data_IF_882583328476
#
_entry.id   IF_882583328476
#
_cell.length_a   1.000
_cell.length_b   1.000
_cell.length_c   1.000
_cell.angle_alpha   90.00
_cell.angle_beta   90.00
_cell.angle_gamma   90.00
#
_symmetry.space_group_name_H-M   'P 1'
#
loop_
_entity.id
_entity.type
_entity.pdbx_description
1 polymer ?
#
# COMPACT_ATOMS: atom_id res chain seq x y z
N UNK A 1 -10.64 -24.14 19.00
CA UNK A 1 -10.64 -23.23 18.15
C UNK A 1 -12.37 -23.03 17.97
N UNK A 2 -13.30 -23.40 18.21
CA UNK A 2 -14.76 -23.50 18.53
C UNK A 2 -14.52 -22.28 19.54
N UNK A 3 -14.16 -23.09 20.87
CA UNK A 3 -14.37 -22.26 22.39
C UNK A 3 -14.09 -21.01 22.12
N UNK A 4 -12.45 -20.89 21.60
CA UNK A 4 -11.88 -19.35 21.84
C UNK A 4 -12.39 -18.13 20.43
N UNK A 5 -13.04 -19.12 19.66
CA UNK A 5 -14.25 -18.22 18.80
C UNK A 5 -15.27 -17.41 19.43
N UNK A 6 -15.85 -18.51 20.11
CA UNK A 6 -17.29 -18.19 20.44
C UNK A 6 -17.41 -17.43 21.91
N UNK A 7 -16.01 -17.51 22.69
CA UNK A 7 -15.68 -16.25 23.56
C UNK A 7 -15.45 -15.12 22.81
N UNK A 8 -14.06 -14.98 22.04
CA UNK A 8 -13.51 -13.79 21.25
C UNK A 8 -14.72 -13.43 20.77
N UNK A 9 -15.77 -13.43 19.65
CA UNK A 9 -17.00 -13.10 19.51
C UNK A 9 -17.94 -13.07 19.98
N UNK A 10 -17.71 -13.70 21.43
CA UNK A 10 -19.86 -13.32 22.04
C UNK A 10 -20.52 -14.22 21.54
N UNK A 11 -20.83 -15.02 21.23
CA UNK A 11 -21.42 -16.44 20.37
C UNK A 11 -21.23 -17.70 21.33
N UNK A 12 -22.53 -18.01 20.57
CA UNK A 12 -23.22 -19.50 21.21
C UNK A 12 -22.66 -21.08 20.76
N UNK A 13 -22.04 -21.38 19.45
CA UNK A 13 -22.24 -21.54 18.29
C UNK A 13 -21.74 -22.79 19.14
N UNK A 14 -22.31 -24.20 18.54
CA UNK A 14 -22.71 -25.55 18.93
C UNK A 14 -21.61 -26.19 17.18
N UNK A 15 -21.00 -27.35 18.17
CA UNK A 15 -20.57 -27.80 17.20
C UNK A 15 -21.28 -29.26 16.10
N UNK A 16 -22.19 -28.72 16.71
CA UNK A 16 -23.47 -29.89 16.01
C UNK A 16 -24.49 -28.96 15.01
N UNK A 17 -23.64 -27.53 14.75
CA UNK A 17 -24.65 -26.56 13.61
C UNK A 17 -23.36 -27.07 12.58
N UNK A 18 -23.61 -27.68 11.33
CA UNK A 18 -23.08 -28.08 10.41
C UNK A 18 -22.17 -27.00 9.29
N UNK A 19 -23.13 -25.96 9.33
CA UNK A 19 -21.62 -25.15 8.95
C UNK A 19 -20.39 -24.14 9.66
N UNK A 20 -20.57 -24.36 11.24
CA UNK A 20 -19.64 -24.33 11.70
C UNK A 20 -18.72 -25.33 11.99
N UNK A 21 -19.57 -26.53 12.36
CA UNK A 21 -18.90 -27.84 11.98
C UNK A 21 -17.80 -27.85 10.66
N UNK A 22 -18.42 -27.35 9.51
CA UNK A 22 -17.42 -27.72 8.20
C UNK A 22 -16.52 -26.90 7.83
N UNK A 23 -17.06 -25.69 8.14
CA UNK A 23 -15.95 -24.88 8.53
C UNK A 23 -13.99 -24.67 8.83
N UNK A 24 -14.79 -25.57 10.30
CA UNK A 24 -13.62 -25.53 11.48
C UNK A 24 -12.66 -26.85 10.84
N UNK A 25 -13.55 -27.64 10.25
CA UNK A 25 -12.64 -28.64 9.38
C UNK A 25 -12.06 -28.45 8.33
N UNK A 26 -12.11 -27.10 7.83
CA UNK A 26 -11.56 -26.65 6.30
C UNK A 26 -10.45 -26.13 7.00
N UNK A 27 -10.64 -25.29 8.13
CA UNK A 27 -9.47 -24.82 8.83
C UNK A 27 -8.35 -25.76 9.54
N UNK A 28 -8.83 -26.57 9.92
CA UNK A 28 -7.87 -27.63 9.86
C UNK A 28 -7.32 -28.66 9.17
N UNK A 29 -7.83 -29.03 8.05
CA UNK A 29 -7.26 -29.72 6.25
C UNK A 29 -6.24 -28.55 6.66
N UNK A 30 -6.02 -27.44 6.54
CA UNK A 30 -5.45 -26.37 5.96
C UNK A 30 -4.08 -25.50 7.35
N UNK A 31 -4.02 -26.87 8.24
CA UNK A 31 -3.35 -25.79 9.45
C UNK A 31 -3.18 -24.71 9.62
N UNK A 32 -4.68 -23.96 9.85
CA UNK A 32 -4.59 -23.17 10.40
C UNK A 32 -4.27 -22.80 11.90
N UNK A 33 -3.42 -21.63 12.16
CA UNK A 33 -3.27 -21.58 13.49
C UNK A 33 -4.75 -20.49 13.77
N UNK A 34 -4.93 -20.43 15.55
CA UNK A 34 -6.08 -19.71 15.67
C UNK A 34 -6.04 -18.33 15.03
N UNK A 35 -5.31 -17.71 15.20
CA UNK A 35 -4.80 -16.07 14.40
C UNK A 35 -5.15 -16.62 12.99
N UNK A 36 -5.13 -17.08 12.38
CA UNK A 36 -5.38 -17.43 10.89
C UNK A 36 -6.51 -17.97 11.22
N UNK A 37 -7.19 -18.95 11.65
CA UNK A 37 -8.78 -19.15 11.65
C UNK A 37 -9.50 -18.28 12.00
N UNK A 38 -9.57 -17.34 13.08
CA UNK A 38 -10.17 -16.21 13.42
C UNK A 38 -10.06 -14.97 12.60
N UNK A 39 -8.85 -14.35 11.74
CA UNK A 39 -8.87 -13.16 10.76
C UNK A 39 -9.78 -14.31 9.84
N UNK A 40 -9.96 -15.28 9.34
CA UNK A 40 -10.65 -15.47 8.35
C UNK A 40 -12.17 -15.37 8.32
N UNK A 41 -12.70 -15.64 9.72
CA UNK A 41 -14.13 -16.27 10.08
C UNK A 41 -14.67 -14.92 10.83
N UNK A 42 -14.04 -14.05 11.53
CA UNK A 42 -14.12 -12.81 12.17
C UNK A 42 -15.65 -12.44 11.86
N UNK A 43 -15.30 -11.66 10.15
CA UNK A 43 -16.38 -11.05 9.35
C UNK A 43 -17.65 -11.61 8.95
N UNK A 44 -17.54 -12.75 9.10
CA UNK A 44 -18.50 -14.06 8.73
C UNK A 44 -19.50 -14.33 10.08
N UNK A 45 -18.52 -14.41 11.19
CA UNK A 45 -19.14 -15.15 12.55
C UNK A 45 -20.00 -14.28 13.18
N UNK A 46 -20.88 -14.87 13.01
CA UNK A 46 -21.98 -13.97 14.18
C UNK A 46 -23.11 -13.41 13.04
N UNK A 47 -22.67 -13.25 12.09
CA UNK A 47 -23.56 -12.43 10.99
C UNK A 47 -25.01 -13.47 10.66
N UNK A 48 -25.64 -14.41 11.06
CA UNK A 48 -26.56 -15.01 10.74
C UNK A 48 -26.53 -15.84 9.22
N UNK A 49 -25.13 -15.95 8.66
CA UNK A 49 -24.80 -16.62 7.36
C UNK A 49 -25.09 -18.14 7.56
N UNK A 50 -26.19 -18.60 6.47
CA UNK A 50 -26.70 -19.72 6.27
C UNK A 50 -25.27 -20.82 6.32
N UNK A 51 -24.51 -21.13 5.43
CA UNK A 51 -23.34 -21.58 5.06
C UNK A 51 -22.33 -21.04 4.92
N UNK A 52 -21.06 -20.56 6.17
CA UNK A 52 -20.44 -20.01 6.19
C UNK A 52 -19.17 -20.25 5.00
N UNK A 53 -19.17 -21.62 4.91
CA UNK A 53 -17.74 -21.91 4.08
C UNK A 53 -18.57 -22.00 2.76
N UNK A 54 -19.82 -21.90 1.88
CA UNK A 54 -20.19 -22.00 0.67
C UNK A 54 -20.06 -20.34 0.59
N UNK A 55 -20.29 -19.18 1.47
CA UNK A 55 -20.23 -17.91 1.48
C UNK A 55 -18.40 -17.52 1.34
N UNK A 56 -17.31 -17.87 2.15
CA UNK A 56 -16.24 -17.64 2.34
C UNK A 56 -15.59 -18.57 0.32
N UNK A 57 -16.28 -19.89 -0.38
CA UNK A 57 -15.88 -20.06 -1.31
C UNK A 57 -16.44 -19.16 -2.28
N UNK A 58 -17.39 -18.75 -2.12
CA UNK A 58 -18.00 -17.55 -3.48
C UNK A 58 -17.61 -16.20 -3.30
N UNK A 59 -17.07 -15.64 -1.98
CA UNK A 59 -16.19 -14.59 -1.63
C UNK A 59 -14.64 -14.55 -2.67
N UNK A 60 -13.99 -16.47 -2.37
CA UNK A 60 -12.84 -16.21 -2.90
C UNK A 60 -13.02 -16.43 -4.80
N UNK A 61 -13.52 -17.29 -4.88
CA UNK A 61 -14.16 -17.38 -6.52
C UNK A 61 -14.57 -15.98 -7.09
N UNK A 62 -15.06 -15.08 -6.13
CA UNK A 62 -15.51 -13.63 -6.95
C UNK A 62 -14.02 -12.91 -7.19
N UNK A 63 -12.74 -13.18 -6.29
CA UNK A 63 -12.00 -12.42 -5.88
C UNK A 63 -10.55 -12.65 -7.02
N UNK A 64 -10.77 -14.22 -7.45
CA UNK A 64 -10.16 -14.90 -8.09
C UNK A 64 -10.51 -14.52 -9.89
N UNK A 65 -11.86 -14.34 -9.95
CA UNK A 65 -12.41 -14.25 -11.35
C UNK A 65 -11.80 -12.46 -11.13
N UNK A 66 -12.42 -11.49 -10.56
CA UNK A 66 -11.74 -10.30 -10.52
C UNK A 66 -10.75 -9.93 -10.96
N UNK A 67 -9.72 -10.51 -10.20
CA UNK A 67 -8.35 -10.25 -10.54
C UNK A 67 -7.52 -10.55 -12.02
N UNK A 68 -7.90 -12.17 -12.20
CA UNK A 68 -8.33 -12.78 -13.60
C UNK A 68 -8.67 -11.83 -14.64
N UNK A 69 -9.72 -11.11 -14.61
CA UNK A 69 -10.40 -9.85 -15.45
C UNK A 69 -9.69 -8.73 -15.59
N UNK A 70 -8.79 -8.53 -14.65
CA UNK A 70 -7.77 -7.62 -14.21
C UNK A 70 -6.72 -7.21 -14.92
N UNK A 71 -6.81 -8.53 -15.55
CA UNK A 71 -5.39 -8.38 -16.88
C UNK A 71 -5.85 -9.18 -18.16
N UNK A 72 -5.59 -8.05 -19.00
CA UNK A 72 -5.26 -8.74 -20.58
C UNK A 72 -4.40 -8.18 -20.60
N UNK A 73 -4.01 -9.64 -21.35
CA UNK A 73 -2.26 -9.34 -21.87
C UNK A 73 -0.97 -8.59 -20.85
N UNK A 74 -0.62 -7.34 -21.36
CA UNK A 74 0.30 -6.82 -20.39
C UNK A 74 -0.85 -5.22 -20.00
N UNK A 75 -1.91 -5.08 -20.07
CA UNK A 75 -2.54 -4.07 -19.45
C UNK A 75 -3.33 -4.46 -18.41
N UNK A 76 -3.48 -4.03 -17.45
CA UNK A 76 -4.47 -3.84 -16.60
C UNK A 76 -5.86 -3.16 -17.10
N UNK A 77 -6.55 -3.95 -17.26
CA UNK A 77 -8.48 -3.12 -17.20
C UNK A 77 -9.06 -2.35 -16.65
N UNK A 78 -8.66 -2.87 -15.39
CA UNK A 78 -9.35 -2.61 -14.24
C UNK A 78 -8.37 -2.03 -12.77
N UNK A 79 -7.63 -0.75 -12.93
CA UNK A 79 -6.74 -0.32 -12.08
C UNK A 79 -7.47 -0.64 -10.39
N UNK A 80 -8.46 -0.14 -10.19
CA UNK A 80 -9.28 -0.21 -8.89
C UNK A 80 -9.50 -1.19 -8.28
N UNK A 81 -8.26 -1.63 -8.29
CA UNK A 81 -8.10 -2.92 -7.61
C UNK A 81 -8.32 -2.91 -5.94
N UNK A 82 -8.73 -3.90 -5.20
CA UNK A 82 -8.46 -4.15 -4.00
C UNK A 82 -7.48 -4.76 -3.65
N UNK A 83 -7.21 -4.98 -2.22
CA UNK A 83 -5.56 -5.31 -2.24
C UNK A 83 -5.72 -6.97 -2.14
N UNK A 84 -4.64 -7.35 -2.24
CA UNK A 84 -4.70 -8.65 -2.24
C UNK A 84 -4.99 -9.46 -0.72
N UNK A 85 -4.26 -8.79 0.40
CA UNK A 85 -4.48 -9.30 1.65
C UNK A 85 -4.28 -7.65 2.32
N UNK A 86 -4.72 -7.85 3.66
CA UNK A 86 -4.67 -7.13 4.66
C UNK A 86 -4.42 -7.39 5.79
N UNK A 87 -3.90 -6.87 6.81
CA UNK A 87 -3.55 -7.07 8.07
C UNK A 87 -4.26 -6.70 9.60
N UNK A 88 -5.25 -7.93 9.19
CA UNK A 88 -5.95 -7.67 10.67
C UNK A 88 -5.17 -7.81 11.84
N UNK A 89 -5.67 -6.16 12.76
CA UNK A 89 -5.01 -6.16 13.59
C UNK A 89 -5.31 -6.85 14.87
N UNK A 90 -6.93 -7.11 14.73
CA UNK A 90 -7.31 -7.91 15.98
C UNK A 90 -6.58 -9.55 15.83
N UNK A 91 -6.73 -9.88 14.74
CA UNK A 91 -6.09 -11.78 14.89
C UNK A 91 -4.34 -11.75 14.75
N UNK A 92 -3.82 -10.45 14.53
CA UNK A 92 -2.34 -10.05 14.37
C UNK A 92 -1.99 -11.25 12.95
N UNK A 93 -2.87 -11.12 12.26
CA UNK A 93 -2.26 -12.10 11.12
C UNK A 93 -2.91 -11.21 9.75
N UNK A 94 -1.73 -11.15 8.45
CA UNK A 94 -2.65 -11.01 7.02
C UNK A 94 -3.25 -12.61 6.61
N UNK A 95 -4.53 -11.48 6.81
CA UNK A 95 -5.31 -12.37 5.52
C UNK A 95 -5.71 -12.02 4.68
N UNK A 96 -6.13 -13.19 3.36
CA UNK A 96 -7.01 -12.61 2.35
C UNK A 96 -8.35 -11.13 2.40
N UNK A 97 -7.88 -10.44 1.46
CA UNK A 97 -8.85 -9.14 1.62
C UNK A 97 -10.19 -10.03 1.50
N UNK A 98 -10.79 -10.79 0.21
CA UNK A 98 -12.16 -11.29 0.24
C UNK A 98 -12.44 -11.84 1.12
N UNK A 99 -11.78 -11.90 2.51
CA UNK A 99 -12.65 -12.85 3.72
C UNK A 99 -13.18 -12.05 4.35
N UNK A 100 -12.18 -10.76 4.57
CA UNK A 100 -13.30 -9.39 5.43
C UNK A 100 -13.67 -8.34 4.09
N UNK A 101 -13.89 -8.27 3.29
CA UNK A 101 -14.08 -7.62 2.27
C UNK A 101 -14.04 -5.74 2.65
N UNK A 102 -13.52 -5.42 3.77
CA UNK A 102 -13.22 -4.36 4.34
C UNK A 102 -13.01 -3.18 3.36
N UNK A 103 -13.86 -2.49 3.14
CA UNK A 103 -13.23 -0.69 2.72
C UNK A 103 -12.42 -0.61 2.79
N UNK A 104 -11.52 0.28 1.80
CA UNK A 104 -10.28 1.03 1.32
C UNK A 104 -10.61 2.48 1.05
N UNK A 105 -11.75 3.31 1.74
CA UNK A 105 -12.08 4.86 1.50
C UNK A 105 -13.43 5.21 2.05
N UNK A 106 -13.24 6.88 2.07
CA UNK A 106 -14.69 7.28 2.31
C UNK A 106 -15.71 7.06 3.50
N UNK A 107 -15.58 6.03 4.21
CA UNK A 107 -16.13 5.36 5.17
C UNK A 107 -15.77 5.62 6.74
N UNK A 108 -16.48 4.77 7.46
CA UNK A 108 -15.85 5.23 9.26
C UNK A 108 -15.55 3.40 9.54
N UNK A 109 -15.49 2.82 8.05
CA UNK A 109 -15.26 1.64 8.92
C UNK A 109 -14.31 0.79 8.32
N UNK A 110 -13.16 1.41 7.74
CA UNK A 110 -12.27 1.60 6.64
C UNK A 110 -10.74 0.66 7.37
N UNK A 111 -10.21 -0.12 6.10
CA UNK A 111 -8.54 -0.31 6.73
C UNK A 111 -7.89 0.51 6.45
N UNK A 112 -7.02 1.05 7.12
CA UNK A 112 -5.97 2.41 6.63
C UNK A 112 -4.43 2.19 6.42
N UNK A 113 -4.40 2.34 5.31
CA UNK A 113 -3.03 1.54 4.85
C UNK A 113 -1.92 3.15 5.61
N UNK A 114 -0.76 2.18 5.75
CA UNK A 114 0.59 2.67 6.31
C UNK A 114 1.65 2.99 4.91
N UNK A 115 1.56 4.59 5.01
CA UNK A 115 3.07 4.61 3.80
C UNK A 115 3.84 5.02 4.85
N UNK A 116 5.57 4.79 4.45
CA UNK A 116 6.80 4.58 5.42
C UNK A 116 7.95 5.32 4.82
N UNK A 117 8.77 5.90 5.59
CA UNK A 117 9.78 5.91 4.57
C UNK A 117 11.21 4.74 5.23
N UNK A 118 12.31 4.49 3.80
CA UNK A 118 12.94 3.28 4.05
C UNK A 118 14.30 3.74 5.15
N UNK A 119 14.82 2.99 5.83
CA UNK A 119 16.12 3.44 6.54
C UNK A 119 17.20 2.43 5.77
N UNK A 120 18.08 3.16 5.85
CA UNK A 120 19.63 2.11 4.76
C UNK A 120 19.28 0.79 5.04
N UNK A 121 19.68 0.16 3.91
CA UNK A 121 19.84 -1.45 4.13
C UNK A 121 20.46 -2.26 5.60
N UNK A 122 21.55 -1.78 5.67
CA UNK A 122 22.70 -1.85 6.63
C UNK A 122 21.29 -1.48 7.64
N UNK A 123 20.88 -0.89 8.10
CA UNK A 123 19.92 -0.94 9.21
C UNK A 123 18.16 -1.56 9.18
N UNK A 124 18.42 -2.39 8.52
CA UNK A 124 16.98 -3.36 7.89
C UNK A 124 17.54 -4.41 8.55
N UNK A 125 16.67 -5.58 8.85
CA UNK A 125 16.49 -7.07 9.42
C UNK A 125 15.54 -7.48 8.68
N UNK A 126 16.02 -8.63 8.15
CA UNK A 126 14.60 -9.38 6.98
C UNK A 126 13.66 -10.23 8.37
N UNK A 127 12.60 -10.19 9.28
CA UNK A 127 11.86 -10.82 9.82
C UNK A 127 10.88 -12.05 9.65
N UNK A 128 11.38 -13.08 9.91
CA UNK A 128 10.16 -13.97 9.57
C UNK A 128 9.11 -14.14 10.66
N UNK A 129 7.90 -13.63 10.52
CA UNK A 129 6.50 -13.84 11.35
C UNK A 129 5.78 -14.22 10.76
N UNK A 130 4.96 -15.15 12.21
CA UNK A 130 3.89 -15.55 11.78
C UNK A 130 2.89 -14.66 11.31
N UNK A 131 2.58 -13.31 11.37
CA UNK A 131 1.83 -12.55 10.94
C UNK A 131 1.83 -12.71 9.22
N UNK A 132 2.55 -13.15 8.47
CA UNK A 132 2.24 -13.62 7.29
C UNK A 132 2.50 -14.79 7.05
N UNK A 133 1.82 -15.23 7.87
CA UNK A 133 2.38 -17.06 8.08
C UNK A 133 3.92 -17.71 7.53
N UNK A 134 4.55 -16.59 7.98
CA UNK A 134 6.35 -16.96 7.37
C UNK A 134 5.97 -17.27 6.06
N UNK A 135 5.73 -16.90 5.07
CA UNK A 135 5.91 -17.35 3.78
C UNK A 135 6.41 -16.41 3.01
N UNK A 136 6.90 -15.13 3.69
CA UNK A 136 8.14 -14.08 3.03
C UNK A 136 8.98 -13.60 4.31
N UNK A 137 10.11 -13.23 4.35
CA UNK A 137 10.40 -12.06 5.06
C UNK A 137 10.13 -10.62 4.87
N UNK A 138 10.25 -10.13 5.92
CA UNK A 138 9.35 -8.57 5.96
C UNK A 138 10.48 -7.43 6.49
N UNK A 139 10.82 -7.13 5.34
CA UNK A 139 11.66 -5.85 6.09
C UNK A 139 11.54 -4.83 6.29
N UNK A 140 11.91 -4.74 8.13
CA UNK A 140 11.60 -3.37 9.12
C UNK A 140 13.03 -2.87 9.42
N UNK A 141 12.90 -1.83 10.32
CA UNK A 141 13.95 -1.25 10.50
C UNK A 141 14.53 -1.82 11.95
N UNK A 142 15.69 -1.99 12.48
CA UNK A 142 16.03 -3.14 13.40
C UNK A 142 15.68 -2.82 14.77
N UNK A 143 15.32 -1.10 14.81
CA UNK A 143 14.85 -0.81 16.08
C UNK A 143 13.12 -1.11 16.03
N UNK A 144 12.51 -1.20 14.98
CA UNK A 144 11.21 -1.39 14.59
C UNK A 144 10.84 -2.55 15.18
N UNK A 145 9.43 -2.53 16.02
CA UNK A 145 8.68 -3.97 16.11
C UNK A 145 6.92 -3.92 15.68
N UNK A 146 6.91 -4.65 14.75
CA UNK A 146 5.38 -4.55 14.53
C UNK A 146 4.13 -4.98 15.43
N UNK A 147 4.30 -5.64 16.76
CA UNK A 147 3.78 -5.24 17.65
C UNK A 147 3.83 -3.95 17.99
N UNK A 148 4.13 -2.70 18.35
CA UNK A 148 4.56 -1.46 18.30
C UNK A 148 3.75 -0.90 17.88
N UNK A 149 3.76 -0.84 16.40
CA UNK A 149 3.14 -0.55 15.17
C UNK A 149 1.35 -1.13 14.93
N UNK A 150 1.54 -2.29 15.36
CA UNK A 150 -0.16 -3.09 15.76
C UNK A 150 -0.99 -2.00 16.60
N UNK A 151 -0.05 -1.69 17.43
CA UNK A 151 -1.06 -1.49 19.03
C UNK A 151 -1.34 0.38 18.74
N UNK A 152 -0.16 0.66 17.67
CA UNK A 152 -0.47 1.98 17.57
C UNK A 152 -1.66 1.89 16.77
N UNK A 153 -1.96 1.26 15.51
CA UNK A 153 -2.80 1.61 14.78
C UNK A 153 -4.05 1.15 15.71
N UNK A 154 -4.44 0.29 16.50
CA UNK A 154 -5.34 0.08 17.44
C UNK A 154 -5.74 0.92 18.13
N UNK A 155 -4.76 1.45 18.75
CA UNK A 155 -5.11 3.15 19.58
C UNK A 155 -5.80 3.95 19.06
N UNK A 156 -5.89 4.05 17.36
CA UNK A 156 -6.26 4.95 16.54
C UNK A 156 -7.97 4.34 16.41
N UNK A 157 -8.46 3.15 16.84
CA UNK A 157 -9.42 2.29 16.37
C UNK A 157 -9.87 1.57 15.17
N UNK A 158 -8.40 1.56 14.41
CA UNK A 158 -7.75 0.34 12.85
C UNK A 158 -7.97 -1.04 13.53
N UNK A 159 -8.93 -1.82 12.66
CA UNK A 159 -9.25 -3.21 13.07
C UNK A 159 -8.36 -3.96 12.09
N UNK A 160 -8.29 -3.00 10.97
CA UNK A 160 -7.56 -3.47 9.31
C UNK A 160 -6.42 -2.26 8.66
N UNK A 161 -5.36 -2.80 8.61
CA UNK A 161 -4.57 -2.25 7.89
C UNK A 161 -4.41 -2.68 6.68
N UNK A 162 -3.56 -1.86 5.32
CA UNK A 162 -2.60 -2.21 4.38
C UNK A 162 -1.18 -1.33 5.01
N UNK A 163 -0.22 -2.95 5.22
CA UNK A 163 1.18 -2.74 5.04
C UNK A 163 1.86 -3.28 3.82
N UNK A 164 2.43 -2.54 3.02
CA UNK A 164 3.22 -3.13 1.88
C UNK A 164 4.18 -4.36 2.27
N UNK A 165 5.03 -4.09 3.06
CA UNK A 165 6.20 -4.94 3.36
C UNK A 165 5.55 -6.43 3.98
N UNK A 166 4.02 -6.24 4.40
CA UNK A 166 3.58 -7.34 4.59
C UNK A 166 2.83 -8.05 4.06
N UNK A 167 1.77 -7.26 3.27
CA UNK A 167 0.60 -7.48 2.56
C UNK A 167 0.88 -7.80 1.02
N UNK A 168 2.39 -7.65 0.52
CA UNK A 168 2.40 -8.21 -1.04
C UNK A 168 3.78 -8.87 -0.49
N UNK A 169 4.01 -10.34 -1.24
CA UNK A 169 4.89 -11.01 -1.33
C UNK A 169 6.47 -10.42 -1.30
N UNK A 170 7.16 -10.87 -0.59
CA UNK A 170 8.33 -10.24 -0.56
C UNK A 170 9.46 -10.56 -1.06
N UNK A 171 10.97 -10.49 -1.84
CA UNK A 171 11.59 -11.58 -2.56
C UNK A 171 12.54 -12.16 -1.21
N UNK A 172 13.06 -13.58 -1.47
CA UNK A 172 13.31 -14.34 -0.32
C UNK A 172 12.47 -14.73 -0.05
N UNK A 173 11.21 -15.15 -0.14
CA UNK A 173 10.37 -16.28 0.11
C UNK A 173 10.34 -17.52 -0.28
N UNK A 174 9.45 -18.92 0.12
CA UNK A 174 9.07 -20.15 -0.69
C UNK A 174 7.93 -19.10 -1.79
N UNK A 175 8.09 -19.95 -2.88
CA UNK A 175 7.56 -19.43 -4.04
C UNK A 175 7.27 -18.25 -4.63
N UNK A 176 8.70 -18.00 -4.96
CA UNK A 176 8.99 -16.82 -5.87
C UNK A 176 8.33 -16.46 -7.12
N UNK A 177 8.01 -17.45 -7.67
CA UNK A 177 7.11 -18.08 -9.16
C UNK A 177 5.89 -17.22 -8.54
N UNK A 178 5.08 -17.27 -7.27
CA UNK A 178 4.15 -16.24 -7.07
C UNK A 178 4.10 -14.66 -7.03
N UNK A 179 5.43 -14.71 -6.14
CA UNK A 179 5.83 -13.13 -6.10
C UNK A 179 5.43 -12.34 -7.31
N UNK A 180 6.03 -13.13 -8.56
CA UNK A 180 6.31 -12.54 -9.96
C UNK A 180 5.06 -12.18 -10.60
N UNK A 181 4.11 -13.04 -10.43
CA UNK A 181 3.09 -13.05 -10.89
C UNK A 181 2.00 -12.33 -10.03
N UNK A 182 2.09 -12.81 -8.73
CA UNK A 182 0.85 -11.24 -8.16
C UNK A 182 1.45 -9.39 -8.28
N UNK A 183 2.79 -9.80 -8.43
CA UNK A 183 3.08 -8.22 -8.65
C UNK A 183 3.14 -7.73 -10.05
N UNK A 184 2.70 -8.24 -11.23
CA UNK A 184 2.42 -8.28 -12.33
C UNK A 184 0.82 -7.50 -11.95
N UNK A 185 0.42 -7.35 -11.18
CA UNK A 185 -0.91 -6.83 -11.04
C UNK A 185 -0.86 -5.91 -9.35
N UNK A 186 -0.35 -6.58 -8.55
CA UNK A 186 -0.76 -5.77 -7.34
C UNK A 186 0.09 -4.71 -7.31
N UNK A 187 1.61 -4.81 -7.60
CA UNK A 187 2.32 -3.62 -7.30
C UNK A 187 2.03 -2.20 -8.26
N UNK A 188 1.42 -2.54 -9.61
CA UNK A 188 0.82 -1.43 -10.02
C UNK A 188 -0.36 -0.88 -9.83
N UNK A 189 -0.87 -1.48 -9.12
CA UNK A 189 -2.05 -0.99 -8.31
C UNK A 189 -2.35 -0.87 -7.30
N UNK A 190 -1.10 -0.35 -6.49
CA UNK A 190 -0.95 -0.06 -4.78
C UNK A 190 -1.61 1.57 -4.58
N UNK A 191 -1.88 2.29 -5.54
CA UNK A 191 -2.21 3.52 -5.67
C UNK A 191 -3.88 3.38 -5.35
N UNK A 192 -4.40 2.45 -5.92
CA UNK A 192 -5.92 2.21 -5.60
C UNK A 192 -6.15 2.78 -4.01
N UNK A 193 -5.52 1.66 -3.22
CA UNK A 193 -5.45 1.21 -1.61
C UNK A 193 -5.04 2.69 -1.32
N UNK A 194 -4.66 3.42 -1.60
CA UNK A 194 -4.24 5.19 -1.05
C UNK A 194 -5.41 5.60 -1.46
N UNK A 195 -5.98 5.67 -2.64
CA UNK A 195 -6.34 7.03 -3.15
C UNK A 195 -7.68 6.71 -2.40
N UNK A 196 -7.95 7.82 -1.84
CA UNK A 196 -9.45 8.14 -0.86
C UNK A 196 -9.05 7.65 0.23
N UNK A 197 -8.19 7.22 0.87
CA UNK A 197 -7.91 6.38 2.11
C UNK A 197 -7.40 7.67 3.04
N UNK A 198 -8.28 7.13 4.36
CA UNK A 198 -6.97 7.83 4.97
C UNK A 198 -5.26 6.98 5.68
N UNK A 199 -4.65 8.30 5.74
CA UNK A 199 -2.98 7.08 5.64
C UNK A 199 -2.35 7.54 6.71
N UNK A 200 -1.42 6.40 7.54
CA UNK A 200 -0.85 6.54 8.44
C UNK A 200 0.66 6.64 8.17
N UNK A 201 0.93 7.67 7.97
CA UNK A 201 2.55 8.13 7.37
C UNK A 201 3.53 8.00 8.50
N UNK A 202 4.72 6.96 8.63
CA UNK A 202 5.65 6.85 8.96
C UNK A 202 7.03 7.76 8.37
N UNK A 203 7.27 9.20 8.89
CA UNK A 203 7.86 9.59 8.03
C UNK A 203 9.66 9.52 8.22
N UNK A 204 10.12 9.07 9.08
CA UNK A 204 11.50 8.44 9.80
C UNK A 204 12.09 7.45 9.54
N UNK A 205 11.04 6.20 9.00
CA UNK A 205 10.82 4.66 8.80
C UNK A 205 9.67 4.34 9.56
N UNK A 206 9.82 2.91 9.22
CA UNK A 206 8.25 2.12 9.59
C UNK A 206 8.55 1.66 11.01
N UNK A 207 8.07 2.02 11.83
CA UNK A 207 7.54 1.95 13.32
C UNK A 207 8.68 2.59 14.19
N UNK A 208 9.26 3.86 13.55
CA UNK A 208 10.27 4.62 14.34
C UNK A 208 9.98 5.71 14.49
N UNK A 209 9.98 6.36 15.59
CA UNK A 209 9.79 7.73 16.26
C UNK A 209 10.10 8.70 15.46
N UNK A 210 9.04 9.77 15.23
CA UNK A 210 9.02 10.98 13.93
C UNK A 210 10.44 12.03 14.96
N UNK A 211 11.69 11.94 14.48
CA UNK A 211 12.88 12.75 14.40
C UNK A 211 13.50 13.71 12.85
N UNK A 212 13.82 14.52 13.83
CA UNK A 212 14.13 15.44 11.98
C UNK A 212 16.09 15.35 12.31
N UNK A 213 16.78 14.44 11.59
CA UNK A 213 18.41 15.04 11.52
C UNK A 213 18.74 15.62 10.90
N UNK A 214 19.92 16.27 10.96
CA UNK A 214 20.57 16.99 10.05
C UNK A 214 20.67 15.82 8.60
N UNK A 215 20.27 16.45 7.24
CA UNK A 215 20.23 16.05 5.72
C UNK A 215 19.47 14.58 5.68
N UNK A 216 18.66 14.12 6.57
CA UNK A 216 17.41 13.59 6.79
C UNK A 216 16.04 13.69 5.60
N UNK A 217 15.69 15.08 5.81
CA UNK A 217 14.88 15.36 4.62
C UNK A 217 15.41 15.19 3.11
N UNK A 218 16.59 15.62 3.12
CA UNK A 218 17.12 14.94 1.67
C UNK A 218 17.51 13.93 1.38
N UNK A 219 17.68 13.00 2.13
CA UNK A 219 18.49 11.75 1.76
C UNK A 219 17.17 11.15 0.76
N UNK A 220 18.11 10.21 0.07
CA UNK A 220 17.19 9.68 -1.01
C UNK A 220 15.86 8.60 -0.23
N UNK A 221 16.42 8.18 1.08
CA UNK A 221 15.33 7.53 1.79
C UNK A 221 14.38 8.30 2.38
N UNK A 222 14.54 9.83 2.77
CA UNK A 222 13.58 10.70 3.12
C UNK A 222 11.70 10.18 2.09
N UNK A 223 10.74 10.14 3.27
CA UNK A 223 9.61 9.43 2.47
C UNK A 223 9.27 11.19 1.06
N UNK A 224 9.42 12.13 1.40
CA UNK A 224 9.58 13.23 0.48
C UNK A 224 10.52 13.00 -0.16
N UNK A 225 11.04 12.33 -0.37
CA UNK A 225 12.26 11.56 -2.12
C UNK A 225 11.91 10.59 -2.70
N UNK A 226 10.69 9.58 -2.01
CA UNK A 226 10.64 8.18 -2.70
C UNK A 226 9.31 8.49 -3.83
N UNK A 227 9.72 7.94 -4.73
CA UNK A 227 8.69 7.70 -6.03
C UNK A 227 7.65 7.19 -5.56
N UNK A 228 7.23 5.81 -4.77
CA UNK A 228 6.15 5.16 -4.39
C UNK A 228 5.57 6.10 -3.59
N UNK A 229 6.01 6.92 -2.62
CA UNK A 229 5.25 8.10 -1.75
C UNK A 229 4.38 8.96 -2.38
N UNK A 230 4.53 9.07 -3.44
CA UNK A 230 3.75 10.13 -4.49
C UNK A 230 2.60 9.84 -4.70
N UNK A 231 2.00 8.65 -4.68
CA UNK A 231 1.09 8.15 -4.63
C UNK A 231 0.16 7.52 -3.59
N UNK A 232 0.83 7.36 -2.24
CA UNK A 232 0.71 6.74 -1.04
C UNK A 232 0.04 8.63 0.04
N UNK A 233 -0.05 9.52 -0.48
CA UNK A 233 -0.56 10.34 0.09
C UNK A 233 -2.26 10.11 0.68
N UNK A 234 -2.77 9.83 0.03
CA UNK A 234 -4.22 9.46 0.23
C UNK A 234 -5.45 11.07 0.50
N UNK A 235 -6.68 10.68 0.88
CA UNK A 235 -7.07 12.07 1.27
C UNK A 235 -6.73 12.28 2.67
N UNK A 236 -7.00 11.98 3.75
CA UNK A 236 -6.73 12.36 4.89
C UNK A 236 -5.00 11.43 5.36
N UNK A 237 -4.45 11.95 6.08
CA UNK A 237 -3.13 11.94 6.67
C UNK A 237 -3.27 12.24 8.04
N UNK A 238 -2.58 10.89 8.97
CA UNK A 238 -1.93 11.10 10.35
C UNK A 238 -0.28 10.73 10.26
N UNK A 239 0.22 11.31 10.74
CA UNK A 239 1.45 11.09 11.35
C UNK A 239 1.53 10.36 12.48
N UNK A 240 2.43 8.98 12.05
CA UNK A 240 3.23 7.79 13.15
C UNK A 240 4.32 8.12 13.52
N UNK A 241 4.39 7.43 15.02
CA UNK A 241 5.54 7.64 15.67
C UNK A 241 5.90 9.26 16.34
N UNK A 242 4.38 10.07 16.57
CA UNK A 242 5.01 11.68 17.07
C UNK A 242 4.47 10.95 18.85
N UNK A 243 5.29 12.12 19.11
CA UNK A 243 6.02 11.80 20.15
C UNK A 243 5.42 13.30 21.32
N UNK A 244 5.41 13.67 22.33
CA UNK A 244 4.70 14.82 22.69
C UNK A 244 5.33 16.53 22.74
N UNK A 245 6.73 16.09 22.71
CA UNK A 245 8.21 16.86 22.26
C UNK A 245 8.43 16.60 20.75
N UNK A 246 7.89 16.23 19.62
CA UNK A 246 7.86 15.71 18.58
C UNK A 246 7.93 17.20 17.74
N UNK A 247 8.25 17.12 16.34
CA UNK A 247 7.92 18.21 15.36
C UNK A 247 6.74 19.12 15.10
N UNK A 248 5.85 17.89 15.66
CA UNK A 248 4.27 18.26 14.87
C UNK A 248 3.78 19.11 15.82
N UNK A 249 4.56 19.28 16.87
CA UNK A 249 3.93 19.98 18.07
C UNK A 249 4.46 21.50 18.40
N UNK A 250 5.83 21.55 17.40
CA UNK A 250 6.41 22.47 17.46
C UNK A 250 5.42 24.33 16.77
N UNK A 251 5.46 25.11 17.25
CA UNK A 251 4.69 26.27 17.14
C UNK A 251 5.85 27.28 15.86
N UNK A 252 5.22 27.99 15.33
CA UNK A 252 5.63 28.99 14.29
C UNK A 252 6.80 30.34 15.08
N UNK A 253 7.57 30.37 15.02
CA UNK A 253 7.88 31.78 15.61
C UNK A 253 7.84 33.34 15.44
N UNK A 254 7.01 33.12 13.32
CA UNK A 254 6.55 33.91 13.18
C UNK A 254 5.46 33.49 12.42
N UNK A 255 4.64 34.55 11.39
CA UNK A 255 3.93 34.54 10.60
C UNK A 255 4.02 34.03 9.57
N UNK A 256 5.16 34.23 8.63
CA UNK A 256 5.76 33.62 7.80
C UNK A 256 5.69 32.04 7.59
N UNK A 257 5.53 31.23 8.84
CA UNK A 257 5.53 29.89 8.97
C UNK A 257 7.11 29.77 9.06
N UNK A 258 7.61 30.48 10.01
CA UNK A 258 9.50 29.79 10.18
C UNK A 258 9.27 28.85 11.67
N UNK A 259 10.44 28.38 11.51
CA UNK A 259 10.26 28.08 13.11
C UNK A 259 11.93 28.12 13.54
N UNK A 260 12.02 27.94 15.01
CA UNK A 260 13.50 27.95 15.41
C UNK A 260 14.54 27.51 14.52
N UNK A 261 14.70 26.41 14.21
CA UNK A 261 15.43 25.63 13.14
C UNK A 261 15.10 25.51 11.74
N UNK A 262 16.10 25.45 10.78
CA UNK A 262 15.91 25.61 9.03
C UNK A 262 14.87 24.11 8.88
N UNK A 263 15.77 23.32 9.52
CA UNK A 263 15.20 22.11 9.47
C UNK A 263 13.65 21.87 9.74
N UNK A 264 13.17 21.92 10.83
CA UNK A 264 11.71 22.12 11.05
C UNK A 264 10.78 22.60 10.28
N UNK A 265 11.44 24.23 9.72
CA UNK A 265 10.62 24.83 8.75
C UNK A 265 10.68 24.21 7.29
N UNK A 266 11.92 23.73 6.84
CA UNK A 266 11.50 22.79 6.32
C UNK A 266 10.50 21.65 6.16
N UNK A 267 10.70 21.09 7.08
CA UNK A 267 9.96 19.61 6.99
C UNK A 267 8.53 20.34 7.29
N UNK A 268 7.99 21.35 7.87
CA UNK A 268 6.63 21.69 7.85
C UNK A 268 6.12 22.31 6.59
N UNK A 269 6.98 22.89 5.35
CA UNK A 269 6.74 23.23 4.19
C UNK A 269 6.43 22.38 3.76
N UNK A 270 7.41 21.04 3.63
CA UNK A 270 7.34 19.69 2.62
C UNK A 270 5.98 18.86 3.33
N UNK A 271 5.76 19.55 4.47
CA UNK A 271 4.32 18.41 5.00
C UNK A 271 3.64 19.32 4.46
N UNK A 272 3.24 20.08 4.54
CA UNK A 272 1.96 21.29 3.40
C UNK A 272 2.10 20.90 1.98
N UNK A 273 3.13 20.79 1.51
CA UNK A 273 3.07 20.83 0.43
C UNK A 273 2.95 19.57 -0.66
N UNK A 274 3.35 18.45 0.50
CA UNK A 274 2.67 17.05 -0.50
C UNK A 274 1.18 16.95 0.14
N UNK A 275 0.66 17.07 -0.77
CA UNK A 275 -0.72 17.09 -1.33
C UNK A 275 -1.22 16.13 -2.69
N UNK A 276 -1.93 15.55 -2.65
CA UNK A 276 -2.46 14.81 -3.74
C UNK A 276 -2.24 15.73 -5.25
N UNK A 277 -1.42 14.83 -5.99
CA UNK A 277 -0.60 15.76 -7.19
C UNK A 277 -1.97 15.16 -8.18
N UNK A 278 -2.74 16.28 -8.55
CA UNK A 278 -4.05 15.92 -9.93
C UNK A 278 -3.62 16.18 -10.98
N UNK A 279 -3.00 16.61 -11.44
CA UNK A 279 -2.50 17.13 -12.49
C UNK A 279 -0.99 16.65 -13.04
N UNK A 280 -1.05 15.96 -14.38
CA UNK A 280 0.13 15.41 -14.96
C UNK A 280 0.95 16.16 -14.88
N UNK A 281 1.74 17.30 -14.84
CA UNK A 281 2.75 18.20 -14.88
C UNK A 281 3.20 18.26 -13.63
N UNK A 282 2.63 18.25 -11.95
CA UNK A 282 2.40 18.43 -11.43
C UNK A 282 3.20 16.78 -10.76
N UNK A 283 3.02 16.12 -10.81
CA UNK A 283 3.26 14.83 -10.75
C UNK A 283 4.44 14.50 -11.19
N UNK A 284 4.54 14.66 -12.78
CA UNK A 284 5.72 14.60 -13.49
C UNK A 284 6.87 15.68 -12.71
N UNK A 285 7.02 17.14 -12.20
CA UNK A 285 7.56 17.30 -11.74
C UNK A 285 7.55 17.23 -10.19
N UNK A 286 7.26 16.99 -9.80
CA UNK A 286 7.00 15.87 -8.66
C UNK A 286 8.42 14.97 -8.55
N UNK A 287 7.90 14.01 -9.58
CA UNK A 287 8.78 12.65 -10.09
C UNK A 287 10.03 12.97 -9.92
N UNK A 288 10.25 14.07 -10.79
CA UNK A 288 11.68 14.19 -11.02
C UNK A 288 12.76 14.17 -10.19
N UNK A 289 12.11 14.70 -8.76
CA UNK A 289 12.89 14.89 -7.74
C UNK A 289 12.90 13.48 -6.57
N UNK A 290 12.32 12.44 -6.94
CA UNK A 290 12.03 11.11 -6.21
C UNK A 290 13.09 10.33 -6.59
N UNK A 291 13.09 9.53 -5.73
CA UNK A 291 14.17 8.23 -6.13
C UNK A 291 13.54 7.10 -6.02
N UNK A 292 13.74 5.92 -6.64
CA UNK A 292 12.99 4.66 -6.65
C UNK A 292 14.46 3.72 -6.42
N UNK A 293 14.15 2.47 -6.07
CA UNK A 293 15.08 1.15 -6.03
C UNK A 293 15.39 0.86 -7.64
N UNK A 294 13.97 0.46 -8.04
CA UNK A 294 13.90 0.33 -10.22
C UNK A 294 13.67 1.18 -10.59
N UNK A 295 14.36 1.96 -11.65
CA UNK A 295 13.63 3.08 -12.40
C UNK A 295 12.84 2.70 -12.61
N UNK A 296 12.04 1.84 -12.77
CA UNK A 296 10.33 1.61 -13.77
C UNK A 296 9.65 1.93 -11.95
N UNK A 297 9.75 1.78 -11.16
CA UNK A 297 9.06 2.06 -10.07
C UNK A 297 8.31 3.79 -10.00
N UNK A 298 9.47 4.57 -10.70
CA UNK A 298 9.12 5.93 -11.06
C UNK A 298 7.94 6.06 -11.77
N UNK A 299 7.72 5.23 -13.02
CA UNK A 299 7.11 5.05 -14.21
C UNK A 299 5.59 4.40 -13.59
N UNK A 300 5.73 3.46 -12.56
CA UNK A 300 4.78 2.77 -12.14
C UNK A 300 3.88 3.63 -10.98
N UNK A 301 4.66 4.45 -10.02
CA UNK A 301 4.17 5.42 -9.11
C UNK A 301 3.46 6.69 -9.89
N UNK A 302 3.71 6.64 -11.41
CA UNK A 302 2.48 7.99 -11.34
C UNK A 302 1.81 7.55 -12.31
N UNK A 303 0.91 5.97 -12.35
CA UNK A 303 0.33 5.36 -12.48
C UNK A 303 -1.44 6.24 -11.84
N UNK A 304 -1.56 6.46 -11.22
CA UNK A 304 -2.47 7.03 -10.32
C UNK A 304 -2.64 8.35 -10.49
N UNK A 305 -1.81 9.15 -10.45
CA UNK A 305 -1.59 10.65 -10.61
C UNK A 305 -2.22 10.88 -11.66
N UNK A 306 -1.57 10.20 -12.89
CA UNK A 306 -1.64 10.44 -14.42
C UNK A 306 -3.28 10.61 -14.79
N UNK A 307 -4.13 10.06 -13.83
CA UNK A 307 -5.72 9.84 -14.35
C UNK A 307 -5.81 8.78 -15.42
N UNK A 308 -5.24 7.66 -15.49
CA UNK A 308 -5.29 6.39 -16.88
C UNK A 308 -7.20 5.60 -16.45
N UNK A 309 -7.24 5.54 -17.51
CA UNK A 309 -8.22 4.39 -16.99
C UNK A 309 -8.16 3.29 -16.99
N UNK A 310 -6.45 2.40 -17.07
CA UNK A 310 -6.34 1.39 -17.05
C UNK A 310 -4.31 1.65 -16.92
N UNK A 311 -3.57 0.78 -16.06
CA UNK A 311 -2.36 0.84 -16.51
C UNK A 311 -1.70 -0.36 -17.10
N UNK A 312 -0.17 -0.10 -17.29
CA UNK A 312 0.50 -1.21 -17.96
C UNK A 312 1.00 -2.54 -16.93
N UNK A 313 1.13 -3.59 -17.02
CA UNK A 313 1.52 -4.26 -15.90
C UNK A 313 2.65 -4.31 -15.87
N UNK A 314 3.80 -4.55 -14.76
CA UNK A 314 4.10 -4.31 -13.71
C UNK A 314 5.48 -5.83 -14.41
N UNK A 315 6.40 -4.92 -14.90
CA UNK A 315 7.73 -6.06 -15.33
C UNK A 315 8.86 -5.55 -15.01
N UNK A 316 9.40 -6.29 -14.03
CA UNK A 316 10.53 -5.61 -13.65
C UNK A 316 11.69 -5.44 -14.44
N UNK A 317 11.62 -6.27 -15.24
CA UNK A 317 12.54 -6.24 -16.54
C UNK A 317 12.55 -5.43 -17.62
N UNK A 318 11.47 -4.86 -17.42
CA UNK A 318 10.61 -3.94 -19.07
C UNK A 318 11.95 -2.69 -18.79
N UNK A 319 12.05 -2.68 -20.26
CA UNK A 319 12.55 -0.84 -20.73
C UNK A 319 11.90 -0.01 -19.71
N UNK A 320 12.79 1.07 -19.59
CA UNK A 320 12.21 2.46 -18.67
C UNK A 320 11.53 2.91 -19.99
N UNK A 321 11.79 3.36 -20.88
CA UNK A 321 10.99 4.06 -22.32
C UNK A 321 10.16 3.67 -22.33
N UNK A 322 9.96 1.58 -22.35
CA UNK A 322 8.70 0.97 -23.07
C UNK A 322 7.72 1.14 -22.17
N UNK A 323 8.17 1.12 -20.74
CA UNK A 323 6.67 1.60 -19.31
C UNK A 323 6.57 2.38 -19.62
N UNK A 324 7.26 3.81 -19.73
CA UNK A 324 6.58 5.22 -19.85
C UNK A 324 5.52 5.32 -21.34
N UNK A 325 5.99 4.61 -22.71
CA UNK A 325 5.34 4.20 -23.27
C UNK A 325 4.08 3.77 -23.51
N UNK A 326 4.23 3.10 -22.79
CA UNK A 326 3.15 1.78 -22.57
C UNK A 326 1.93 2.93 -21.07
N UNK A 327 2.28 3.46 -20.61
CA UNK A 327 1.69 4.62 -19.48
C UNK A 327 0.83 6.20 -20.11
N UNK A 328 1.73 6.42 -21.55
CA UNK A 328 1.17 7.09 -22.05
C UNK A 328 0.45 7.01 -22.87
N UNK A 329 0.38 5.77 -23.47
CA UNK A 329 -0.73 4.89 -24.06
C UNK A 329 -2.09 5.08 -23.74
N UNK A 330 -2.28 4.71 -22.01
CA UNK A 330 -3.08 4.51 -21.67
C UNK A 330 -3.66 5.87 -20.53
N UNK A 331 -2.98 6.96 -20.79
CA UNK A 331 -3.60 8.57 -20.76
C UNK A 331 -4.98 8.85 -21.40
N UNK A 332 -5.68 9.26 -20.25
CA UNK A 332 -7.03 10.03 -21.12
C UNK A 332 -6.79 10.78 -22.64
N UNK A 333 -7.46 10.69 -23.37
CA UNK A 333 -6.67 11.65 -24.62
C UNK A 333 -6.46 13.00 -24.55
N UNK A 334 -7.34 13.87 -23.33
CA UNK A 334 -7.04 15.22 -22.42
C UNK A 334 -5.55 15.26 -22.34
N UNK A 335 -4.87 14.43 -21.21
CA UNK A 335 -3.41 14.78 -20.78
C UNK A 335 -2.23 13.91 -21.75
N UNK A 336 -3.18 13.21 -22.63
CA UNK A 336 -1.84 12.97 -24.02
C UNK A 336 -1.82 14.30 -24.53
N UNK A 337 -2.67 15.29 -25.05
CA UNK A 337 -2.81 16.24 -25.74
C UNK A 337 -1.85 17.13 -24.90
N UNK A 338 -2.08 17.46 -23.19
CA UNK A 338 -1.44 18.60 -22.67
C UNK A 338 0.07 18.10 -22.87
N UNK A 339 0.74 16.76 -22.68
CA UNK A 339 2.06 16.26 -22.65
C UNK A 339 2.36 16.71 -24.13
N UNK A 340 1.48 16.53 -25.46
CA UNK A 340 2.17 17.05 -26.50
C UNK A 340 2.35 18.44 -26.99
N UNK A 341 1.48 19.10 -26.36
CA UNK A 341 1.89 20.60 -26.31
C UNK A 341 2.73 21.74 -25.28
N UNK A 342 2.99 21.02 -24.37
CA UNK A 342 4.10 21.06 -23.77
C UNK A 342 5.51 20.63 -23.84
N UNK A 343 5.68 19.56 -24.79
CA UNK A 343 7.27 19.13 -24.72
C UNK A 343 7.22 19.27 -26.49
N UNK A 344 7.78 20.11 -26.82
CA UNK A 344 7.89 20.46 -28.00
C UNK A 344 8.75 19.91 -29.20
N UNK A 345 9.96 19.11 -28.41
CA UNK A 345 10.98 18.24 -29.16
C UNK A 345 10.10 17.03 -29.41
N UNK A 346 10.69 16.14 -30.65
CA UNK A 346 10.02 15.11 -30.83
C UNK A 346 10.51 13.79 -29.71
N UNK A 347 9.65 12.85 -29.35
CA UNK A 347 10.31 11.89 -28.41
C UNK A 347 11.39 10.48 -29.27
N UNK A 348 11.65 9.79 -28.56
CA UNK A 348 12.40 8.78 -28.87
C UNK A 348 11.13 7.58 -29.48
N UNK A 349 11.74 6.87 -30.62
CA UNK A 349 11.30 5.56 -30.66
C UNK A 349 10.37 5.88 -32.20
N UNK A 350 9.39 4.98 -32.24
CA UNK A 350 8.51 5.15 -33.35
C UNK A 350 7.14 5.70 -33.26
N UNK A 351 6.81 6.34 -32.21
CA UNK A 351 6.05 7.27 -31.66
C UNK A 351 6.76 8.64 -31.00
N UNK A 352 7.01 9.41 -31.99
CA UNK A 352 7.87 10.81 -31.94
C UNK A 352 6.88 11.87 -31.51
N UNK A 353 5.72 11.99 -31.53
CA UNK A 353 5.08 13.20 -31.63
C UNK A 353 4.70 12.91 -29.36
N UNK A 354 4.65 12.04 -28.87
CA UNK A 354 4.94 12.17 -27.56
C UNK A 354 6.46 12.62 -26.80
N UNK A 355 6.34 13.43 -25.33
CA UNK A 355 7.63 13.13 -25.39
C UNK A 355 8.08 11.82 -24.72
N UNK A 356 9.70 11.61 -24.87
CA UNK A 356 10.32 10.54 -24.32
C UNK A 356 10.59 10.95 -22.73
N UNK A 357 11.00 9.31 -22.35
CA UNK A 357 10.94 9.68 -20.72
C UNK A 357 12.00 10.23 -20.00
N UNK A 358 13.25 10.36 -20.85
CA UNK A 358 14.31 11.17 -20.65
C UNK A 358 13.76 12.77 -20.57
N UNK A 359 13.03 13.19 -22.04
CA UNK A 359 12.44 15.23 -21.85
C UNK A 359 11.70 15.27 -20.73
N UNK A 360 10.92 14.47 -19.83
CA UNK A 360 10.12 14.74 -19.01
C UNK A 360 10.48 14.58 -17.74
N UNK A 361 12.20 14.42 -17.87
CA UNK A 361 12.54 13.65 -16.21
C UNK A 361 14.11 14.85 -16.02
N UNK A 362 14.34 15.39 -17.44
CA UNK A 362 15.02 16.38 -17.77
C UNK A 362 14.44 17.50 -17.08
#
# INVERSE_FOLDING_TARGET
VLYLLNITLETSYTIDNPSVSSVLKDCMAHNYDFGTAFGRLRSVWGEGIPDIQVELQKREAEDIDRRTKALSGSRIVNPQMEPRRVWDLCSNRVVPWWCCKVDIGWRDDEAWPISHAWVDEGDRVEVWTPINGREWPVPIPKDAKLDLIRMEMLNMGVEYTWLDVLCLRQRGGPREDLRIEEWKLDVPTIGAIYKGARVVCYLSGLGLPLTLKEGELESDRSWFRRAWTLQEIGYQRSIAGDTPDGPLHTKPIDNAGNYETAILTKFHKQLDSAGITSNPYSALSAMRYRVSTYPIDKVAGLAFSMRTRSIPAYYESQCLEDAWSALVNEMCPWFRGTLFFAYAGPGTGCKKWRPSWKQVMD
#
